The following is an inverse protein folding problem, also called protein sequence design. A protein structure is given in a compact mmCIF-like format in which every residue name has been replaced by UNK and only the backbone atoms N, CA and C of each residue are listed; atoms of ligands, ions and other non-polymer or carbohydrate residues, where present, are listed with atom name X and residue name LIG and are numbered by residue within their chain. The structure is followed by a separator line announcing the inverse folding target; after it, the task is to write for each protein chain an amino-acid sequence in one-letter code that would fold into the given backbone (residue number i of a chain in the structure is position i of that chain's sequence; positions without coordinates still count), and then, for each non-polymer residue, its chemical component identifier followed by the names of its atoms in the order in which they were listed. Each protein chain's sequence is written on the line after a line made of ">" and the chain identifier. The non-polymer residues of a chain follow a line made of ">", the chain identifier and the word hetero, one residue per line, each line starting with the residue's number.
data_IF_454207539278
#
_entry.id   IF_454207539278
#
_cell.length_a   1.000
_cell.length_b   1.000
_cell.length_c   1.000
_cell.angle_alpha   90.00
_cell.angle_beta   90.00
_cell.angle_gamma   90.00
#
_symmetry.space_group_name_H-M   'P 1'
#
loop_
_entity.id
_entity.type
_entity.pdbx_description
1 polymer ?
#
# COMPACT_ATOMS: atom_id res chain seq x y z
N UNK A 1 24.77 -2.45 25.82
CA UNK A 1 23.63 -1.49 25.02
C UNK A 1 23.23 -1.89 23.93
N UNK A 2 22.07 -1.98 23.44
CA UNK A 2 21.53 -2.60 22.25
C UNK A 2 21.99 -1.80 21.27
N UNK A 3 22.10 -2.47 19.93
CA UNK A 3 22.42 -1.55 18.68
C UNK A 3 20.85 -2.65 17.73
N UNK A 4 20.47 -1.71 16.91
CA UNK A 4 19.65 -2.00 15.79
C UNK A 4 20.21 -1.22 14.63
N UNK A 5 19.60 -1.91 13.74
CA UNK A 5 19.74 -1.32 11.97
C UNK A 5 18.39 -1.35 11.61
N UNK A 6 18.12 -0.46 10.98
CA UNK A 6 16.87 -0.21 10.30
C UNK A 6 17.36 -0.56 8.25
N UNK A 7 17.18 -1.80 7.90
CA UNK A 7 16.83 -1.18 6.30
C UNK A 7 15.94 -0.82 5.96
N UNK A 8 15.91 0.36 4.99
CA UNK A 8 15.50 1.15 4.52
C UNK A 8 15.05 1.66 2.60
N UNK A 9 14.39 1.72 1.67
CA UNK A 9 14.72 2.13 1.05
C UNK A 9 14.98 3.95 0.72
N UNK A 10 16.22 4.25 0.18
CA UNK A 10 16.30 5.63 -0.18
C UNK A 10 15.38 6.73 -0.48
N UNK A 11 14.27 6.62 -0.85
CA UNK A 11 13.22 7.73 -1.59
C UNK A 11 12.74 7.92 -0.22
N UNK A 12 12.43 9.78 -0.11
CA UNK A 12 12.02 10.52 0.60
C UNK A 12 11.06 9.86 1.57
N UNK A 13 9.72 9.23 0.95
CA UNK A 13 8.91 8.63 1.78
C UNK A 13 9.23 7.20 2.81
N UNK A 14 10.26 6.30 2.26
CA UNK A 14 10.75 5.38 2.94
C UNK A 14 11.60 5.68 4.08
N UNK A 15 12.72 6.67 3.50
CA UNK A 15 13.52 7.69 4.91
C UNK A 15 12.58 8.11 5.35
N UNK A 16 11.57 8.69 5.37
CA UNK A 16 11.02 9.21 6.35
C UNK A 16 9.89 8.29 7.76
N UNK A 17 9.72 7.21 6.58
CA UNK A 17 8.94 5.61 7.33
C UNK A 17 9.98 5.07 8.37
N UNK A 18 11.39 5.29 7.77
CA UNK A 18 12.59 4.33 8.62
C UNK A 18 12.95 5.33 10.21
N UNK A 19 13.13 6.46 9.77
CA UNK A 19 13.10 7.83 10.83
C UNK A 19 12.34 8.02 11.83
N UNK A 20 11.10 7.77 11.11
CA UNK A 20 10.13 7.78 12.49
C UNK A 20 9.91 6.42 13.47
N UNK A 21 10.14 5.07 12.89
CA UNK A 21 10.29 4.08 13.35
C UNK A 21 11.89 4.13 13.99
N UNK A 22 12.78 5.11 13.81
CA UNK A 22 14.04 4.84 14.44
C UNK A 22 13.54 5.95 15.90
N UNK A 23 13.05 6.55 15.85
CA UNK A 23 12.73 7.59 16.80
C UNK A 23 11.81 7.36 17.86
N UNK A 24 10.45 6.32 17.23
CA UNK A 24 9.98 5.44 18.28
C UNK A 24 10.45 4.80 18.80
N UNK A 25 11.49 3.87 18.45
CA UNK A 25 11.97 2.93 19.07
C UNK A 25 13.00 3.28 19.88
N UNK A 26 13.84 4.68 19.59
CA UNK A 26 14.68 5.36 20.89
C UNK A 26 14.25 5.51 21.96
N UNK A 27 12.97 6.21 21.85
CA UNK A 27 11.88 6.57 22.88
C UNK A 27 11.35 5.72 23.70
N UNK A 28 11.38 4.40 23.07
CA UNK A 28 10.82 2.86 24.39
C UNK A 28 11.79 2.89 24.46
N UNK A 29 12.88 2.72 24.17
CA UNK A 29 14.30 2.12 24.74
C UNK A 29 15.48 2.95 24.63
N UNK A 30 15.58 4.04 25.81
CA UNK A 30 16.85 4.96 25.86
C UNK A 30 18.22 4.34 25.75
N UNK A 31 18.42 3.05 25.95
CA UNK A 31 19.42 2.90 26.17
C UNK A 31 20.27 2.04 24.49
N UNK A 32 18.93 2.06 23.64
CA UNK A 32 19.29 1.75 22.23
C UNK A 32 19.75 2.52 21.23
N UNK A 33 21.22 2.08 20.63
CA UNK A 33 21.34 2.47 19.33
C UNK A 33 20.53 2.18 17.98
N UNK A 34 19.77 3.14 17.59
CA UNK A 34 19.34 2.85 16.49
C UNK A 34 19.82 3.32 15.15
N UNK A 35 20.65 3.16 13.80
CA UNK A 35 21.33 3.68 12.70
C UNK A 35 20.50 3.12 11.54
N UNK A 36 20.10 3.50 10.48
CA UNK A 36 19.71 3.57 9.58
C UNK A 36 20.43 2.93 7.89
N UNK A 37 20.37 1.98 7.44
CA UNK A 37 20.90 1.48 5.92
C UNK A 37 19.74 1.91 4.95
N UNK A 38 20.71 2.96 4.44
CA UNK A 38 19.51 3.32 3.22
C UNK A 38 20.20 2.49 2.12
N UNK A 39 19.42 1.90 1.27
CA UNK A 39 19.76 1.26 -0.17
C UNK A 39 18.66 1.67 -1.01
N UNK A 40 19.14 1.61 -2.72
CA UNK A 40 18.68 1.60 -3.66
C UNK A 40 18.13 0.36 -4.10
N UNK A 41 16.53 0.14 -4.73
CA UNK A 41 16.00 -1.26 -4.84
C UNK A 41 15.83 -0.75 -6.39
N UNK A 42 16.11 -2.73 -7.11
CA UNK A 42 15.25 -2.11 -8.97
C UNK A 42 14.07 -2.14 -8.68
N UNK A 43 13.35 -1.65 -8.17
CA UNK A 43 12.16 -0.82 -8.30
C UNK A 43 12.49 0.19 -8.38
N UNK A 44 13.24 1.08 -7.51
CA UNK A 44 13.80 2.45 -7.74
C UNK A 44 14.35 2.70 -9.00
N UNK A 45 14.99 1.92 -9.26
CA UNK A 45 15.88 2.38 -10.74
C UNK A 45 15.08 1.80 -12.00
N UNK A 46 14.12 1.37 -11.93
CA UNK A 46 13.59 1.16 -13.54
C UNK A 46 12.20 2.24 -13.59
N UNK A 47 12.26 3.22 -14.03
CA UNK A 47 11.27 4.21 -14.28
C UNK A 47 10.43 4.28 -15.48
N UNK A 48 11.06 3.38 -16.64
CA UNK A 48 10.61 3.58 -18.19
C UNK A 48 9.45 2.45 -18.60
N UNK A 49 9.30 1.38 -17.67
CA UNK A 49 8.27 0.69 -17.74
C UNK A 49 7.16 0.22 -16.70
N UNK A 50 5.97 -0.03 -17.10
CA UNK A 50 4.63 0.21 -16.15
C UNK A 50 5.15 -1.56 -15.21
N UNK A 51 4.53 -1.20 -13.89
CA UNK A 51 4.90 -1.97 -12.91
C UNK A 51 4.24 -3.88 -13.24
N UNK A 52 3.20 -3.66 -14.21
CA UNK A 52 2.35 -4.41 -14.10
C UNK A 52 3.65 -5.23 -15.35
N UNK A 53 4.41 -4.41 -16.17
CA UNK A 53 4.92 -5.57 -17.40
C UNK A 53 6.52 -6.54 -16.89
N UNK A 54 7.03 -5.56 -15.18
CA UNK A 54 8.08 -5.75 -15.44
C UNK A 54 7.96 -7.49 -14.55
N UNK A 55 7.86 -7.79 -13.75
CA UNK A 55 6.91 -9.21 -13.55
C UNK A 55 8.07 -9.17 -12.22
N UNK A 56 7.53 -9.58 -10.99
CA UNK A 56 8.51 -9.69 -10.00
C UNK A 56 7.79 -9.09 -8.91
N UNK A 57 7.39 -10.38 -7.88
CA UNK A 57 6.98 -10.02 -6.29
C UNK A 57 8.04 -9.54 -5.58
N UNK A 58 8.29 -8.53 -4.88
CA UNK A 58 9.13 -8.12 -3.89
C UNK A 58 9.94 -7.01 -4.91
N UNK A 59 10.04 -6.31 -6.04
CA UNK A 59 10.66 -5.44 -6.33
C UNK A 59 11.31 -4.32 -5.49
N UNK A 60 10.48 -4.04 -4.29
CA UNK A 60 10.88 -2.96 -3.61
C UNK A 60 11.69 -3.75 -2.13
N UNK A 61 11.60 -4.74 -2.02
CA UNK A 61 11.56 -5.61 -0.81
C UNK A 61 12.51 -6.55 -0.77
N UNK A 62 13.43 -6.90 -2.18
CA UNK A 62 14.25 -8.60 -2.07
C UNK A 62 15.51 -7.36 -1.46
N UNK A 63 16.02 -6.37 -2.08
CA UNK A 63 17.10 -5.74 -1.21
C UNK A 63 17.29 -5.98 -0.14
N UNK A 64 16.46 -5.30 0.63
CA UNK A 64 16.07 -5.51 2.13
C UNK A 64 15.97 -7.06 2.71
N UNK A 65 15.43 -7.81 2.26
CA UNK A 65 15.31 -8.54 2.88
C UNK A 65 16.75 -9.64 2.60
N UNK A 66 17.49 -9.44 1.53
CA UNK A 66 18.88 -10.03 1.41
C UNK A 66 19.80 -8.81 2.92
N UNK A 67 19.51 -7.73 3.25
CA UNK A 67 20.51 -7.23 3.79
C UNK A 67 20.46 -7.56 5.44
N UNK A 68 18.51 -8.22 5.44
CA UNK A 68 18.32 -8.52 7.32
C UNK A 68 18.82 -10.41 7.15
N UNK A 69 18.74 -10.76 6.27
CA UNK A 69 19.46 -12.29 5.71
C UNK A 69 21.20 -12.52 5.85
N UNK A 70 22.03 -11.58 5.72
CA UNK A 70 23.00 -11.16 5.65
C UNK A 70 23.52 -10.46 7.22
N UNK A 71 22.70 -10.01 7.89
CA UNK A 71 22.92 -9.37 9.32
C UNK A 71 23.56 -8.35 9.21
N UNK A 72 23.23 -7.86 8.12
CA UNK A 72 23.55 -6.14 7.75
C UNK A 72 22.80 -5.29 8.25
N UNK A 73 21.48 -5.77 8.52
CA UNK A 73 19.87 -5.27 9.70
C UNK A 73 19.34 -5.97 10.15
N UNK A 74 18.83 -5.28 11.25
CA UNK A 74 17.95 -6.10 12.09
C UNK A 74 16.48 -6.27 12.06
N UNK A 75 15.87 -5.32 11.37
CA UNK A 75 14.27 -4.84 10.70
C UNK A 75 14.17 -4.21 9.08
N UNK A 76 13.29 -4.09 8.47
CA UNK A 76 13.19 -3.72 7.66
C UNK A 76 11.49 -3.29 7.86
N UNK A 77 11.62 -1.39 7.16
CA UNK A 77 10.55 -0.42 7.33
C UNK A 77 9.64 -0.83 6.00
N UNK A 78 8.06 -1.25 5.87
CA UNK A 78 7.77 -0.90 4.80
C UNK A 78 6.41 -0.11 4.62
N UNK A 79 5.95 0.34 4.09
CA UNK A 79 4.17 0.80 3.72
C UNK A 79 3.60 -0.19 3.58
N UNK A 80 2.86 -1.11 3.95
CA UNK A 80 2.14 -2.33 3.99
C UNK A 80 1.48 -2.68 2.82
N UNK A 81 1.06 -1.87 2.03
CA UNK A 81 0.28 -2.26 0.39
C UNK A 81 1.45 -2.57 -0.11
N UNK A 82 2.74 -2.18 0.03
CA UNK A 82 4.26 -3.05 -1.46
C UNK A 82 4.57 -4.00 -0.33
N UNK A 83 4.28 -4.73 0.71
CA UNK A 83 4.29 -5.69 1.47
C UNK A 83 3.91 -6.99 0.73
N UNK A 84 4.67 -7.67 -0.12
CA UNK A 84 4.35 -9.23 -0.38
C UNK A 84 3.05 -9.85 0.28
N UNK A 85 1.85 -10.25 -0.23
CA UNK A 85 1.14 -11.32 0.85
C UNK A 85 1.64 -12.43 1.28
N UNK A 86 2.48 -13.33 0.70
CA UNK A 86 3.40 -13.96 1.45
C UNK A 86 5.05 -13.40 1.26
N UNK A 87 5.65 -13.77 2.47
CA UNK A 87 7.04 -13.17 2.53
C UNK A 87 7.98 -14.45 2.38
N UNK A 88 9.11 -14.56 1.87
CA UNK A 88 9.83 -15.63 2.00
C UNK A 88 10.22 -16.68 3.34
N UNK A 89 10.52 -17.64 3.08
CA UNK A 89 10.25 -18.35 4.29
C UNK A 89 11.70 -17.58 5.40
N UNK A 90 11.43 -17.95 6.32
CA UNK A 90 13.21 -17.12 7.28
C UNK A 90 12.37 -15.64 7.47
N UNK A 91 11.53 -15.21 7.33
CA UNK A 91 11.10 -14.03 7.76
C UNK A 91 9.49 -13.62 8.05
N UNK A 92 9.43 -12.45 8.77
CA UNK A 92 7.86 -12.35 9.24
C UNK A 92 7.93 -11.08 9.50
N UNK A 93 6.41 -10.70 9.69
CA UNK A 93 5.60 -9.29 9.46
C UNK A 93 5.46 -9.37 11.20
N UNK A 94 6.67 -8.61 12.19
CA UNK A 94 6.27 -8.22 13.08
C UNK A 94 5.76 -7.57 13.64
N UNK A 95 5.46 -6.15 13.38
CA UNK A 95 4.41 -5.37 13.49
C UNK A 95 3.45 -4.84 12.35
N UNK A 96 2.54 -4.59 12.55
CA UNK A 96 1.90 -3.42 11.84
C UNK A 96 1.21 -2.36 12.68
N UNK A 97 2.08 -1.10 12.69
CA UNK A 97 1.56 -0.13 13.41
C UNK A 97 0.29 0.73 12.99
N UNK A 98 0.09 1.85 13.42
CA UNK A 98 -1.17 2.60 13.34
C UNK A 98 -1.10 3.01 11.87
N UNK A 99 -2.17 3.08 11.56
CA UNK A 99 -2.93 3.69 10.40
C UNK A 99 -3.07 5.06 10.14
N UNK A 100 -2.03 5.64 9.50
CA UNK A 100 -2.73 7.38 8.63
C UNK A 100 -3.40 6.91 8.05
N UNK A 101 -4.24 8.20 7.12
CA UNK A 101 -5.56 8.29 6.40
C UNK A 101 -5.39 7.10 5.32
N UNK A 102 -6.34 6.06 5.18
CA UNK A 102 -6.01 4.98 4.44
C UNK A 102 -6.30 5.65 2.40
N UNK A 103 -7.14 6.84 2.30
CA UNK A 103 -7.65 7.54 1.33
C UNK A 103 -6.79 7.55 0.59
N UNK A 104 -7.28 7.89 -1.02
CA UNK A 104 -6.42 8.18 -2.48
C UNK A 104 -6.98 9.50 -2.07
N UNK A 105 -6.10 10.73 -2.47
CA UNK A 105 -5.77 12.28 -2.37
C UNK A 105 -5.79 12.37 -4.01
N UNK A 106 -7.07 13.15 -4.28
CA UNK A 106 -6.72 14.04 -5.70
C UNK A 106 -6.06 15.28 -5.30
N UNK A 107 -4.75 15.16 -6.13
CA UNK A 107 -4.12 16.18 -6.76
C UNK A 107 -4.17 16.78 -7.74
N UNK A 108 -4.12 18.15 -7.46
CA UNK A 108 -4.36 19.26 -9.18
C UNK A 108 -4.28 20.52 -8.62
N UNK A 109 -3.42 21.46 -9.48
CA UNK A 109 -2.99 22.66 -9.63
C UNK A 109 -4.09 23.57 -10.40
N UNK A 110 -5.24 22.78 -10.48
CA UNK A 110 -6.51 24.17 -11.63
C UNK A 110 -8.00 23.41 -10.94
N UNK A 111 -8.07 22.28 -10.16
CA UNK A 111 -9.30 21.58 -10.29
C UNK A 111 -9.29 21.11 -8.63
N UNK A 112 -10.35 21.10 -8.00
CA UNK A 112 -10.43 20.62 -6.80
C UNK A 112 -11.36 19.39 -6.61
N UNK A 113 -12.10 18.86 -7.72
CA UNK A 113 -11.86 17.67 -7.40
C UNK A 113 -12.38 16.82 -8.76
N UNK A 114 -12.29 15.24 -9.07
CA UNK A 114 -12.12 14.79 -10.25
C UNK A 114 -14.21 15.09 -11.36
N UNK A 115 -14.92 15.48 -10.12
CA UNK A 115 -15.84 16.05 -11.06
C UNK A 115 -15.88 17.02 -11.72
N UNK A 116 -15.05 17.73 -11.58
CA UNK A 116 -14.70 18.65 -11.92
C UNK A 116 -13.84 19.53 -13.32
N UNK A 117 -13.39 17.92 -13.44
CA UNK A 117 -12.23 17.95 -14.83
C UNK A 117 -13.33 17.47 -15.85
N UNK A 118 -12.80 18.55 -17.05
CA UNK A 118 -13.30 18.42 -18.21
C UNK A 118 -13.46 16.58 -18.97
N UNK A 119 -14.29 16.61 -19.91
CA UNK A 119 -14.60 15.44 -21.06
C UNK A 119 -12.80 15.11 -21.65
N UNK A 120 -12.49 14.65 -21.33
CA UNK A 120 -10.65 14.14 -22.04
C UNK A 120 -9.76 14.55 -20.89
N UNK A 121 -9.75 15.32 -19.60
CA UNK A 121 -9.53 15.70 -18.76
C UNK A 121 -8.21 14.46 -18.42
N UNK A 122 -6.87 14.91 -18.37
CA UNK A 122 -5.70 13.86 -18.30
C UNK A 122 -5.94 13.64 -16.62
N UNK A 123 -5.67 12.25 -16.02
CA UNK A 123 -5.44 11.61 -14.78
C UNK A 123 -4.15 10.69 -14.28
N UNK A 124 -3.58 11.34 -13.93
CA UNK A 124 -2.19 10.72 -13.70
C UNK A 124 -1.97 9.40 -12.87
N UNK A 125 -2.48 7.65 -12.84
CA UNK A 125 -1.92 6.64 -12.28
C UNK A 125 -1.55 5.60 -12.82
N UNK A 126 -0.24 5.05 -12.50
CA UNK A 126 0.03 3.46 -12.91
C UNK A 126 -0.30 2.64 -11.52
N UNK A 127 -1.53 3.04 -10.88
CA UNK A 127 -2.09 2.16 -10.42
C UNK A 127 -3.24 0.94 -10.76
N UNK A 128 -3.20 0.14 -11.29
CA UNK A 128 -4.31 -0.68 -11.85
C UNK A 128 -5.64 -0.50 -10.95
N UNK A 129 -5.75 -0.75 -9.89
CA UNK A 129 -6.24 -0.57 -8.88
C UNK A 129 -7.26 0.65 -8.95
N UNK A 130 -6.51 1.87 -9.07
CA UNK A 130 -6.94 3.32 -9.53
C UNK A 130 -7.70 3.15 -10.44
N UNK A 131 -7.02 2.93 -11.58
CA UNK A 131 -7.36 3.23 -13.08
C UNK A 131 -8.80 2.36 -13.14
N UNK A 132 -8.57 0.94 -12.45
CA UNK A 132 -10.00 0.72 -12.93
C UNK A 132 -10.99 1.61 -12.19
N UNK A 133 -11.27 2.27 -11.06
CA UNK A 133 -12.27 2.70 -10.63
C UNK A 133 -12.45 3.95 -11.22
N UNK A 134 -11.80 4.77 -11.64
CA UNK A 134 -11.65 5.43 -12.34
C UNK A 134 -12.49 5.54 -13.76
N UNK A 135 -11.97 4.59 -14.57
CA UNK A 135 -12.61 4.48 -15.70
C UNK A 135 -14.19 4.27 -15.58
N UNK A 136 -14.39 3.44 -14.77
CA UNK A 136 -15.90 2.71 -14.02
C UNK A 136 -16.92 3.97 -13.73
N UNK A 137 -16.00 4.70 -13.10
CA UNK A 137 -17.06 5.95 -12.12
C UNK A 137 -16.95 7.60 -13.52
N UNK A 138 -15.79 7.05 -14.00
CA UNK A 138 -15.87 8.80 -14.73
C UNK A 138 -14.84 8.67 -15.58
N UNK A 139 -15.85 7.87 -16.66
CA UNK A 139 -15.92 7.25 -18.46
C UNK A 139 -15.19 8.46 -19.26
N UNK A 140 -15.48 9.53 -19.22
CA UNK A 140 -15.14 10.76 -19.92
C UNK A 140 -13.94 11.07 -19.96
N UNK A 141 -13.07 10.56 -18.80
CA UNK A 141 -11.32 10.77 -18.31
C UNK A 141 -10.42 9.97 -18.84
N UNK A 142 -9.57 10.69 -19.48
CA UNK A 142 -8.21 10.12 -19.57
C UNK A 142 -7.17 9.68 -18.93
N UNK A 143 -7.30 8.30 -18.20
CA UNK A 143 -6.24 7.92 -17.31
C UNK A 143 -4.54 7.46 -18.28
N UNK A 144 -3.69 8.29 -17.63
CA UNK A 144 -1.98 7.96 -18.59
C UNK A 144 -1.28 7.64 -17.37
N UNK A 145 -0.10 6.63 -17.48
CA UNK A 145 0.81 6.21 -16.57
C UNK A 145 1.98 7.40 -15.76
N UNK A 146 1.61 7.02 -15.11
CA UNK A 146 2.24 8.47 -13.90
C UNK A 146 3.60 7.51 -12.66
N UNK A 147 4.78 7.42 -13.47
CA UNK A 147 5.77 6.89 -12.25
C UNK A 147 6.44 7.82 -11.69
N UNK A 148 7.62 7.28 -10.64
CA UNK A 148 8.55 8.14 -9.94
C UNK A 148 7.86 7.56 -8.20
N UNK A 149 8.90 8.50 -7.61
CA UNK A 149 8.40 8.25 -6.35
C UNK A 149 7.21 9.92 -6.32
N UNK A 150 6.96 10.07 -4.79
CA UNK A 150 5.95 11.48 -4.67
C UNK A 150 6.55 12.74 -5.18
N UNK A 151 7.77 13.01 -5.06
CA UNK A 151 8.58 14.15 -5.41
C UNK A 151 8.29 14.39 -7.08
N UNK A 152 8.85 13.11 -7.99
CA UNK A 152 8.87 12.99 -9.21
C UNK A 152 7.54 13.12 -9.45
N UNK A 153 6.53 12.89 -9.21
CA UNK A 153 4.86 12.74 -9.41
C UNK A 153 4.15 13.81 -9.64
N UNK A 154 4.42 15.08 -8.57
CA UNK A 154 4.19 15.86 -8.29
C UNK A 154 4.31 16.78 -9.42
N UNK A 155 5.92 17.17 -9.60
CA UNK A 155 6.87 17.65 -10.46
C UNK A 155 6.28 17.71 -11.78
N UNK A 156 5.59 16.20 -12.26
CA UNK A 156 5.08 16.19 -13.53
C UNK A 156 3.83 16.83 -13.43
N UNK A 157 3.40 16.91 -12.31
CA UNK A 157 1.94 17.68 -12.72
C UNK A 157 1.82 18.94 -12.56
N UNK A 158 3.38 19.47 -12.18
CA UNK A 158 3.70 21.52 -11.81
C UNK A 158 4.12 20.98 -13.52
N UNK A 159 5.04 20.83 -14.24
CA UNK A 159 4.80 20.94 -15.73
C UNK A 159 3.68 20.43 -16.48
N UNK A 160 2.64 20.39 -16.07
CA UNK A 160 1.77 20.48 -17.31
C UNK A 160 1.24 19.23 -17.92
N UNK A 161 1.84 17.95 -17.43
CA UNK A 161 1.71 17.18 -17.92
C UNK A 161 0.59 16.15 -17.90
N UNK A 162 -0.26 16.63 -16.57
CA UNK A 162 -1.43 16.07 -16.00
C UNK A 162 -2.11 17.50 -15.74
N UNK A 163 -3.63 17.21 -15.85
CA UNK A 163 -4.54 17.85 -15.13
C UNK A 163 -4.80 17.11 -13.68
N UNK A 164 -4.78 16.45 -13.49
CA UNK A 164 -4.92 15.68 -12.14
C UNK A 164 -3.71 14.57 -11.90
N UNK A 165 -3.62 14.26 -10.57
CA UNK A 165 -3.00 12.84 -10.10
C UNK A 165 -3.19 12.23 -9.09
N UNK A 166 -3.58 11.17 -8.85
CA UNK A 166 -3.78 10.01 -7.86
C UNK A 166 -2.90 9.48 -6.69
N UNK A 167 -2.23 9.77 -5.61
CA UNK A 167 -1.80 9.47 -5.01
C UNK A 167 -2.48 8.77 -3.54
N UNK A 168 -1.79 8.58 -2.41
CA UNK A 168 -1.74 7.96 -1.15
C UNK A 168 -1.92 9.18 -0.41
N UNK A 169 -2.94 9.24 0.40
CA UNK A 169 -3.16 10.93 1.10
C UNK A 169 -2.32 10.62 2.64
N UNK A 170 -1.93 9.38 3.05
CA UNK A 170 -0.81 9.29 3.81
C UNK A 170 0.70 9.01 3.28
N UNK A 171 1.33 8.97 2.17
CA UNK A 171 2.31 9.17 1.64
C UNK A 171 2.78 10.88 1.36
N UNK A 172 1.19 11.54 0.96
CA UNK A 172 1.79 13.37 1.08
C UNK A 172 1.60 13.97 2.67
N UNK A 173 0.99 13.38 3.43
CA UNK A 173 0.90 14.02 4.96
C UNK A 173 2.38 13.36 5.20
N UNK A 174 3.02 12.45 5.40
CA UNK A 174 4.24 12.12 5.84
C UNK A 174 5.41 13.05 5.61
N UNK A 175 5.06 13.59 3.99
CA UNK A 175 6.37 14.46 3.88
C UNK A 175 5.80 15.50 4.06
N UNK A 176 4.85 15.82 4.71
CA UNK A 176 4.44 17.00 4.80
C UNK A 176 3.98 18.26 3.81
N UNK A 177 3.48 17.69 2.71
CA UNK A 177 2.97 17.65 1.55
C UNK A 177 1.12 17.64 1.97
N UNK A 178 0.70 17.46 2.21
CA UNK A 178 -0.88 17.66 2.88
C UNK A 178 -1.60 18.89 2.37
N UNK A 179 -0.67 20.11 2.16
CA UNK A 179 -1.63 21.38 1.33
C UNK A 179 -1.37 20.73 -0.43
N UNK A 180 -0.89 20.04 -0.83
CA UNK A 180 -1.63 19.60 -2.39
C UNK A 180 -2.43 18.69 -2.08
N UNK A 181 -3.37 18.11 -1.00
CA UNK A 181 -4.38 17.54 -1.63
C UNK A 181 -5.48 18.34 -1.80
N UNK A 182 -6.21 18.33 -3.01
CA UNK A 182 -7.38 19.35 -3.34
C UNK A 182 -8.64 18.38 -2.82
N UNK A 183 -8.58 17.22 -2.52
CA UNK A 183 -9.94 16.49 -2.11
C UNK A 183 -9.05 15.19 -1.99
N UNK A 184 -10.17 14.79 -0.65
CA UNK A 184 -9.66 12.92 -0.61
C UNK A 184 -10.73 12.18 -0.94
N UNK A 185 -10.71 11.15 -2.12
CA UNK A 185 -11.33 10.10 -2.21
C UNK A 185 -12.22 9.52 -1.03
N UNK A 186 -13.86 9.83 -1.03
CA UNK A 186 -14.27 8.74 -0.14
C UNK A 186 -14.10 7.42 -0.33
N UNK A 187 -13.90 6.94 0.84
CA UNK A 187 -13.90 4.50 0.71
C UNK A 187 -14.39 3.96 -0.33
N UNK A 188 -15.66 4.68 -0.39
CA UNK A 188 -17.04 4.12 -1.34
C UNK A 188 -16.12 4.34 -3.06
N UNK A 189 -16.18 5.50 -3.12
CA UNK A 189 -15.38 6.11 -4.17
C UNK A 189 -13.95 5.54 -4.80
N UNK A 190 -13.37 4.92 -3.80
CA UNK A 190 -11.88 4.55 -4.14
C UNK A 190 -11.08 3.74 -3.20
N UNK A 191 -11.92 2.34 -3.13
CA UNK A 191 -11.67 1.36 -2.73
C UNK A 191 -10.00 1.15 -2.43
N UNK A 192 -9.64 1.19 -1.18
CA UNK A 192 -7.93 1.31 -1.21
C UNK A 192 -7.32 0.24 -1.11
N UNK A 193 -5.81 0.21 -1.37
CA UNK A 193 -5.06 -0.79 -1.86
C UNK A 193 -4.94 -1.85 0.21
N UNK A 194 -4.83 -3.12 -0.18
CA UNK A 194 -4.72 -3.23 0.82
C UNK A 194 -3.70 -2.97 2.22
N UNK A 195 -3.50 -2.87 3.06
CA UNK A 195 -2.71 -1.97 3.50
C UNK A 195 -2.27 -0.40 3.93
N UNK A 196 -2.98 0.05 2.67
CA UNK A 196 -2.49 1.61 2.32
C UNK A 196 -2.91 2.40 3.68
N UNK A 197 -1.68 3.11 3.92
CA UNK A 197 -1.32 4.00 5.38
C UNK A 197 -1.25 3.29 6.55
N UNK A 198 -1.00 1.92 6.20
CA UNK A 198 -0.55 0.97 7.64
C UNK A 198 1.37 1.21 7.37
N UNK A 199 2.19 1.10 8.30
CA UNK A 199 3.32 0.82 8.29
C UNK A 199 3.57 -0.79 8.61
N UNK A 200 4.59 -1.72 8.09
CA UNK A 200 4.93 -3.00 8.82
C UNK A 200 6.49 -3.29 8.89
N UNK A 201 7.04 -3.46 9.71
CA UNK A 201 7.83 -3.95 10.23
C UNK A 201 8.63 -5.43 9.90
N UNK A 202 9.40 -5.74 8.82
CA UNK A 202 9.62 -7.12 8.78
C UNK A 202 11.19 -7.65 9.67
N UNK A 203 11.44 -8.61 10.15
CA UNK A 203 12.35 -8.88 10.42
C UNK A 203 12.43 -10.52 10.34
N UNK A 204 14.15 -11.24 10.68
CA UNK A 204 14.10 -12.42 10.33
C UNK A 204 12.88 -13.32 11.57
N UNK A 205 12.77 -14.24 10.96
CA UNK A 205 11.81 -15.38 12.22
C UNK A 205 13.00 -15.52 13.22
N UNK A 206 13.85 -15.78 13.34
CA UNK A 206 14.48 -16.21 14.30
C UNK A 206 15.17 -15.41 15.15
N UNK A 207 14.71 -14.31 15.17
CA UNK A 207 15.19 -12.64 16.42
C UNK A 207 13.82 -12.62 16.88
N UNK A 208 13.42 -13.75 18.50
CA UNK A 208 12.66 -13.00 19.03
C UNK A 208 13.29 -11.37 20.10
N UNK A 209 14.16 -11.68 20.63
CA UNK A 209 14.70 -10.48 20.88
C UNK A 209 14.27 -9.50 20.33
N UNK A 210 14.17 -9.06 18.84
CA UNK A 210 14.20 -8.02 18.20
C UNK A 210 12.83 -7.69 18.40
N UNK A 211 12.17 -9.19 18.23
CA UNK A 211 10.49 -8.77 17.72
C UNK A 211 9.96 -8.35 19.08
N UNK A 212 10.41 -8.56 20.31
CA UNK A 212 9.94 -8.49 21.95
C UNK A 212 10.45 -6.94 21.74
N UNK A 213 11.34 -6.15 21.54
CA UNK A 213 11.28 -4.70 20.96
C UNK A 213 10.57 -4.08 20.37
N UNK A 214 10.01 -4.69 19.17
CA UNK A 214 8.78 -4.16 18.55
C UNK A 214 7.97 -4.09 19.37
N UNK A 215 7.02 -4.83 19.95
CA UNK A 215 5.52 -4.98 20.41
C UNK A 215 5.00 -4.28 20.52
N UNK A 216 5.29 -2.83 21.19
CA UNK A 216 4.44 -1.63 21.54
C UNK A 216 4.32 -0.81 20.28
N UNK A 217 5.28 -0.94 18.96
CA UNK A 217 4.68 -0.48 17.92
C UNK A 217 3.61 -0.81 16.90
N UNK A 218 2.92 -2.11 17.66
CA UNK A 218 2.32 -2.59 17.00
C UNK A 218 0.75 -2.43 17.49
N UNK A 219 -0.14 -1.70 16.90
CA UNK A 219 -1.66 -1.23 16.56
C UNK A 219 -2.44 -2.52 16.16
N UNK A 220 -3.01 -2.93 17.64
CA UNK A 220 -3.59 -4.38 17.33
C UNK A 220 -5.38 -3.96 16.23
N UNK A 221 -6.13 -2.91 16.58
CA UNK A 221 -6.85 -2.46 15.48
C UNK A 221 -6.51 -2.55 13.93
N UNK A 222 -5.36 -1.58 13.62
CA UNK A 222 -4.89 -1.41 12.33
C UNK A 222 -4.44 -2.72 12.18
N UNK A 223 -3.94 -3.97 12.52
CA UNK A 223 -3.25 -5.51 12.24
C UNK A 223 -4.60 -6.44 12.28
N UNK A 224 -5.34 -5.97 12.92
CA UNK A 224 -6.62 -7.12 12.74
C UNK A 224 -7.40 -6.76 11.02
N UNK A 225 -7.70 -5.27 10.81
CA UNK A 225 -8.15 -4.43 9.63
C UNK A 225 -7.18 -5.17 8.34
N UNK A 226 -5.56 -5.05 8.63
CA UNK A 226 -5.01 -4.97 7.37
C UNK A 226 -4.95 -6.64 7.02
N UNK A 227 -4.64 -7.25 8.38
CA UNK A 227 -4.72 -8.99 8.35
C UNK A 227 -5.90 -9.46 7.27
N UNK A 228 -7.54 -8.78 7.59
CA UNK A 228 -8.34 -8.92 6.76
C UNK A 228 -8.19 -8.66 5.38
N UNK A 229 -7.89 -7.49 5.06
CA UNK A 229 -7.20 -6.98 3.78
C UNK A 229 -6.31 -7.66 2.54
N UNK A 230 -5.82 -8.07 3.28
CA UNK A 230 -4.41 -8.73 3.09
C UNK A 230 -4.61 -10.57 3.10
N UNK A 231 -5.93 -11.03 3.70
CA UNK A 231 -6.20 -12.40 2.83
C UNK A 231 -7.12 -12.21 1.89
N UNK A 232 -7.93 -11.21 2.07
CA UNK A 232 -8.52 -11.02 0.30
C UNK A 232 -7.45 -10.84 -0.62
N UNK A 233 -7.10 -10.24 -1.00
CA UNK A 233 -5.69 -10.04 -1.60
C UNK A 233 -4.64 -11.53 -1.79
N UNK A 234 -4.78 -12.06 -0.92
CA UNK A 234 -4.24 -13.61 -0.89
C UNK A 234 -4.56 -14.76 -1.56
N UNK A 235 -5.94 -14.91 -1.35
CA UNK A 235 -6.80 -15.70 -1.70
C UNK A 235 -7.10 -15.26 -3.19
N UNK A 236 -7.42 -14.06 -3.98
CA UNK A 236 -7.91 -13.87 -5.24
C UNK A 236 -6.66 -13.41 -5.63
N UNK A 237 -5.42 -14.03 -5.24
CA UNK A 237 -4.24 -13.59 -6.35
C UNK A 237 -3.62 -12.58 -6.74
N UNK A 238 -3.85 -11.67 -5.88
CA UNK A 238 -3.65 -10.07 -5.41
C UNK A 238 -2.01 -9.61 -5.43
N UNK A 239 -1.72 -8.88 -6.52
CA UNK A 239 -0.38 -8.15 -6.77
C UNK A 239 -0.92 -6.78 -7.11
N UNK A 240 0.18 -6.04 -6.86
CA UNK A 240 0.49 -4.39 -7.49
C UNK A 240 -0.05 -4.50 -8.91
N UNK A 241 -0.33 -5.76 -9.34
CA UNK A 241 -0.72 -5.67 -10.79
C UNK A 241 -2.04 -6.52 -11.16
N UNK A 242 -2.97 -6.10 -9.71
CA UNK A 242 -3.98 -6.62 -10.32
C UNK A 242 -5.26 -5.60 -9.83
N UNK A 243 -6.45 -5.16 -10.52
CA UNK A 243 -7.07 -4.51 -10.13
C UNK A 243 -8.10 -4.55 -9.12
N UNK A 244 -7.52 -4.51 -7.58
CA UNK A 244 -8.06 -5.15 -6.90
C UNK A 244 -7.84 -3.68 -5.90
N UNK A 245 -8.90 -3.98 -4.66
CA UNK A 245 -8.66 -3.00 -3.53
C UNK A 245 -9.96 -3.79 -2.38
N UNK A 246 -9.45 -3.78 -1.26
CA UNK A 246 -9.73 -4.37 0.32
C UNK A 246 -9.29 -3.04 0.68
N UNK A 247 -10.75 -2.68 1.99
CA UNK A 247 -11.05 -1.55 2.81
C UNK A 247 -10.93 -2.18 4.38
N UNK A 248 -11.01 -2.44 5.08
CA UNK A 248 -11.93 -2.96 6.55
C UNK A 248 -11.14 -2.01 7.78
N UNK A 249 -12.66 -1.37 8.47
CA UNK A 249 -12.77 -1.19 9.44
C UNK A 249 -13.19 -1.63 10.33
N UNK A 250 -12.99 -1.45 11.91
CA UNK A 250 -13.44 -1.90 13.01
C UNK A 250 -14.33 -0.72 13.48
N UNK A 251 -15.69 -1.30 13.95
CA UNK A 251 -16.74 -0.68 13.98
C UNK A 251 -17.24 -1.22 15.50
N UNK A 252 -16.76 -0.75 16.92
CA UNK A 252 -17.08 -1.57 17.93
C UNK A 252 -16.37 -2.80 18.44
N UNK A 253 -17.10 -3.90 18.42
CA UNK A 253 -16.73 -5.11 18.56
C UNK A 253 -16.78 -6.08 16.58
N UNK A 254 -16.89 -5.21 15.91
CA UNK A 254 -17.47 -5.77 14.84
C UNK A 254 -16.15 -5.20 13.31
N UNK A 255 -15.62 -6.11 12.72
CA UNK A 255 -14.55 -5.50 11.65
C UNK A 255 -15.54 -5.83 10.40
N UNK A 256 -15.66 -4.96 9.96
CA UNK A 256 -16.45 -4.52 8.39
C UNK A 256 -15.21 -4.25 7.43
N UNK A 257 -15.31 -4.85 6.47
CA UNK A 257 -14.46 -4.81 4.58
C UNK A 257 -15.06 -4.91 3.63
N UNK A 258 -15.02 -3.56 3.18
CA UNK A 258 -15.44 -4.05 1.62
C UNK A 258 -14.18 -4.15 0.72
N UNK A 259 -14.40 -4.41 -0.77
CA UNK A 259 -13.48 -5.02 -1.34
C UNK A 259 -13.76 -5.12 -3.20
N UNK A 260 -13.16 -4.99 -4.28
CA UNK A 260 -13.44 -5.05 -5.39
C UNK A 260 -12.57 -5.71 -6.15
N UNK A 261 -12.82 -5.88 -7.21
CA UNK A 261 -12.25 -6.76 -8.42
C UNK A 261 -12.61 -5.76 -9.73
N UNK A 262 -11.77 -5.66 -10.38
CA UNK A 262 -12.21 -4.99 -11.82
C UNK A 262 -11.58 -5.34 -13.02
N UNK A 263 -11.80 -5.18 -14.34
CA UNK A 263 -10.98 -5.20 -15.66
C UNK A 263 -10.58 -3.63 -15.49
N UNK A 264 -9.09 -4.21 -15.62
CA UNK A 264 -8.69 -2.58 -15.75
C UNK A 264 -8.74 -1.37 -16.88
N UNK A 265 -9.94 -1.61 -17.90
CA UNK A 265 -10.87 -0.98 -18.75
C UNK A 265 -11.84 -0.36 -17.58
N UNK A 266 -12.36 -0.72 -16.58
CA UNK A 266 -13.05 -0.86 -15.77
C UNK A 266 -14.71 -1.15 -16.32
N UNK A 267 -14.80 -2.16 -17.25
CA UNK A 267 -15.98 -2.77 -18.20
C UNK A 267 -16.30 -3.69 -17.13
N UNK A 268 -16.24 -4.40 -16.41
CA UNK A 268 -16.49 -5.02 -15.66
C UNK A 268 -15.69 -5.06 -14.12
N UNK A 269 -16.99 -4.60 -12.95
CA UNK A 269 -16.64 -3.85 -11.83
C UNK A 269 -17.37 -4.75 -10.75
N UNK A 270 -16.22 -5.74 -9.83
CA UNK A 270 -17.85 -6.73 -9.35
C UNK A 270 -17.17 -6.22 -7.77
N UNK A 271 -17.90 -5.70 -7.06
CA UNK A 271 -17.68 -5.44 -5.21
C UNK A 271 -18.59 -5.95 -4.36
N UNK A 272 -18.33 -6.11 -2.92
CA UNK A 272 -18.96 -6.50 -2.31
C UNK A 272 -18.34 -6.20 -0.72
N UNK A 273 -19.13 -6.77 0.39
CA UNK A 273 -18.76 -6.59 1.82
C UNK A 273 -19.15 -7.75 2.13
N UNK A 274 -18.36 -7.63 3.45
CA UNK A 274 -18.34 -8.97 4.54
C UNK A 274 -18.51 -8.11 6.30
N UNK A 275 -18.82 -8.34 7.04
CA UNK A 275 -18.32 -8.00 8.53
C UNK A 275 -17.91 -9.39 9.46
N UNK A 276 -17.32 -9.43 10.46
CA UNK A 276 -16.90 -9.99 11.11
C UNK A 276 -16.56 -10.24 12.52
N UNK A 277 -16.07 -11.45 13.46
CA UNK A 277 -15.42 -11.16 14.37
C UNK A 277 -13.90 -10.49 14.28
N UNK A 278 -13.51 -9.25 14.75
CA UNK A 278 -12.10 -8.99 14.51
C UNK A 278 -10.95 -9.86 14.82
N UNK A 279 -11.00 -10.37 16.30
CA UNK A 279 -10.87 -11.79 16.62
C UNK A 279 -9.59 -12.50 15.66
N UNK A 280 -10.64 -13.16 14.54
CA UNK A 280 -10.92 -13.75 13.04
C UNK A 280 -10.29 -13.23 12.35
N UNK A 281 -9.63 -11.92 11.75
CA UNK A 281 -9.66 -10.80 10.68
C UNK A 281 -9.44 -11.97 9.33
N UNK A 282 -8.63 -13.05 9.96
CA UNK A 282 -8.43 -13.77 8.07
C UNK A 282 -9.96 -14.45 7.54
N UNK A 283 -10.79 -15.10 8.57
CA UNK A 283 -11.78 -15.45 8.05
C UNK A 283 -12.71 -14.63 7.61
N UNK A 284 -12.98 -13.35 8.00
CA UNK A 284 -13.56 -12.52 7.67
C UNK A 284 -13.04 -11.76 6.44
N UNK A 285 -12.08 -11.72 5.91
CA UNK A 285 -11.68 -11.44 4.49
C UNK A 285 -11.78 -12.59 3.29
N UNK A 286 -11.80 -14.11 4.42
CA UNK A 286 -11.99 -15.17 3.16
C UNK A 286 -13.39 -14.64 3.14
N UNK A 287 -13.97 -14.88 3.59
CA UNK A 287 -15.65 -14.73 3.53
C UNK A 287 -15.86 -13.91 2.50
N UNK A 288 -15.11 -12.52 2.46
CA UNK A 288 -15.15 -11.44 1.18
C UNK A 288 -14.67 -12.26 0.27
N UNK A 289 -13.67 -12.33 0.15
CA UNK A 289 -12.85 -13.32 -1.10
C UNK A 289 -13.90 -14.41 -1.94
N UNK A 290 -14.57 -15.13 -1.16
CA UNK A 290 -15.49 -16.32 -1.52
C UNK A 290 -16.47 -14.97 -2.22
N UNK A 291 -17.01 -14.28 -1.67
CA UNK A 291 -18.30 -13.93 -2.23
C UNK A 291 -17.61 -12.65 -3.57
N UNK A 292 -17.13 -12.71 -3.56
CA UNK A 292 -16.43 -11.71 -4.76
C UNK A 292 -16.39 -12.93 -6.08
N UNK A 293 -15.46 -13.76 -5.27
CA UNK A 293 -15.51 -15.06 -6.51
C UNK A 293 -16.64 -16.07 -6.92
N UNK A 294 -17.72 -15.89 -6.31
CA UNK A 294 -18.84 -16.23 -6.39
C UNK A 294 -20.14 -15.10 -7.30
N UNK A 295 -19.33 -13.90 -7.23
CA UNK A 295 -19.93 -12.75 -8.32
C UNK A 295 -19.17 -12.98 -9.69
N UNK A 296 -18.46 -13.95 -10.10
CA UNK A 296 -17.34 -14.21 -11.27
C UNK A 296 -15.78 -13.32 -11.04
N UNK A 297 -15.24 -12.74 -9.73
CA UNK A 297 -14.30 -12.63 -10.02
C UNK A 297 -13.03 -13.25 -10.42
N UNK A 298 -13.12 -14.65 -10.57
CA UNK A 298 -12.35 -15.72 -11.31
C UNK A 298 -12.01 -15.45 -12.74
N UNK A 299 -13.07 -15.01 -13.32
CA UNK A 299 -12.87 -14.55 -14.39
C UNK A 299 -12.31 -13.55 -15.01
N UNK A 300 -12.36 -12.59 -14.14
CA UNK A 300 -11.82 -11.27 -14.32
C UNK A 300 -10.46 -11.68 -14.13
N UNK A 301 -9.88 -11.82 -13.12
CA UNK A 301 -8.35 -12.96 -12.81
C UNK A 301 -7.96 -13.14 -13.91
N UNK A 302 -8.32 -14.14 -14.26
CA UNK A 302 -7.99 -15.34 -15.28
C UNK A 302 -7.52 -14.64 -16.60
N UNK A 303 -8.28 -13.68 -17.26
CA UNK A 303 -8.34 -13.04 -18.16
C UNK A 303 -7.11 -11.71 -18.36
N UNK A 304 -6.37 -11.39 -17.15
CA UNK A 304 -5.61 -10.64 -16.86
C UNK A 304 -4.16 -10.95 -17.30
N UNK A 305 -3.05 -10.42 -18.06
CA UNK A 305 -1.79 -11.16 -18.58
C UNK A 305 -1.65 -11.63 -17.41
N UNK A 306 -0.45 -12.98 -17.63
CA UNK A 306 0.48 -13.39 -16.74
C UNK A 306 1.39 -12.44 -16.20
N UNK A 307 1.67 -12.05 -15.02
CA UNK A 307 2.80 -11.01 -14.61
C UNK A 307 4.07 -11.75 -14.66
#
# INVERSE_FOLDING_TARGET
>A
MHTLTIASRESALAMWQAEHIRDRLRALHPGCTVSILGMTTRGDQILDVTLSKIGGKGLFVKELEVALEAGQADLAVHSMKDVPMELPPGFTLAVIGEREDPRDAFVSNQYERLSDLPPGGVVGTSSLRREAQLRARYPHLTVKPLRGNVGTRLKKLDEDQFDAILLAAAGLKRLGLGDRIKSLLSVEDSIPAAGQGALGIEIRSDQPAVAAMLVALNHPETAACVRAERQVSRVLGGSCQVPLGAHATLQGDTLHIAGFVANPDGSQFIHDAAAGDPRDPEAVGQLLADKLLALGARAILDALPAG
#
